data_IF_716642391358
#
_entry.id   IF_716642391358
#
_cell.length_a   1.000
_cell.length_b   1.000
_cell.length_c   1.000
_cell.angle_alpha   90.00
_cell.angle_beta   90.00
_cell.angle_gamma   90.00
#
_symmetry.space_group_name_H-M   'P 1'
#
loop_
_entity.id
_entity.type
_entity.pdbx_description
1 polymer ?
#
# COMPACT_ATOMS: atom_id res chain seq x y z
N UNK A 1 32.06 -1.44 -64.26
CA UNK A 1 31.86 -3.12 -64.62
C UNK A 1 30.46 -3.65 -64.55
N UNK A 2 30.30 -4.33 -65.93
CA UNK A 2 29.28 -4.08 -66.85
C UNK A 2 27.99 -4.82 -66.05
N UNK A 3 26.80 -4.64 -66.10
CA UNK A 3 25.54 -5.45 -66.00
C UNK A 3 25.92 -6.63 -66.73
N UNK A 4 25.87 -7.91 -66.63
CA UNK A 4 26.03 -8.89 -67.28
C UNK A 4 24.31 -9.43 -67.27
N UNK A 5 23.99 -9.16 -68.54
CA UNK A 5 22.26 -9.59 -68.41
C UNK A 5 22.26 -11.29 -68.99
N UNK A 6 21.61 -12.20 -67.96
CA UNK A 6 22.07 -13.53 -68.07
C UNK A 6 20.78 -14.14 -69.38
N UNK A 7 21.18 -14.54 -70.28
CA UNK A 7 20.40 -15.25 -71.08
C UNK A 7 19.39 -16.20 -70.84
N UNK A 8 17.89 -15.82 -70.55
CA UNK A 8 17.16 -16.52 -69.97
C UNK A 8 16.48 -17.33 -70.84
N UNK A 9 16.72 -18.88 -70.34
CA UNK A 9 16.03 -20.08 -71.25
C UNK A 9 14.51 -19.90 -70.40
N UNK A 10 13.80 -20.44 -71.88
CA UNK A 10 11.95 -20.43 -71.67
C UNK A 10 11.36 -20.82 -70.63
N UNK A 11 11.86 -21.22 -69.54
CA UNK A 11 11.20 -21.56 -68.08
C UNK A 11 11.91 -20.82 -67.36
N UNK A 12 13.09 -19.87 -66.88
CA UNK A 12 13.49 -18.96 -65.84
C UNK A 12 13.12 -17.81 -65.67
N UNK A 13 12.46 -17.08 -66.65
CA UNK A 13 11.40 -16.04 -66.37
C UNK A 13 10.10 -16.33 -65.53
N UNK A 14 9.57 -17.41 -65.92
CA UNK A 14 8.48 -17.55 -64.91
C UNK A 14 8.66 -17.67 -63.12
N UNK A 15 9.78 -18.37 -62.75
CA UNK A 15 10.66 -18.60 -61.47
C UNK A 15 11.02 -16.96 -60.95
N UNK A 16 11.54 -16.58 -61.71
CA UNK A 16 11.89 -14.71 -61.63
C UNK A 16 10.85 -13.96 -61.34
N UNK A 17 9.19 -14.09 -62.14
CA UNK A 17 8.48 -13.30 -61.99
C UNK A 17 7.69 -13.75 -60.62
N UNK A 18 7.58 -15.20 -60.32
CA UNK A 18 7.11 -15.84 -59.23
C UNK A 18 8.28 -15.40 -57.69
N UNK A 19 9.20 -15.16 -58.28
CA UNK A 19 10.07 -14.74 -56.80
C UNK A 19 10.00 -13.45 -56.62
N UNK A 20 9.64 -12.58 -57.23
CA UNK A 20 9.32 -11.17 -56.92
C UNK A 20 8.13 -10.84 -56.70
N UNK A 21 7.06 -11.68 -57.06
CA UNK A 21 5.74 -11.93 -56.52
C UNK A 21 5.79 -11.67 -55.15
N UNK A 22 6.28 -12.98 -54.48
CA UNK A 22 6.45 -13.56 -53.32
C UNK A 22 7.06 -12.66 -52.40
N UNK A 23 7.93 -11.95 -52.98
CA UNK A 23 8.98 -10.98 -52.07
C UNK A 23 8.06 -9.96 -51.81
N UNK A 24 7.50 -9.49 -52.78
CA UNK A 24 6.54 -8.38 -52.55
C UNK A 24 5.15 -8.53 -51.63
N UNK A 25 4.83 -9.42 -51.57
CA UNK A 25 4.02 -10.06 -50.51
C UNK A 25 4.51 -9.94 -48.97
N UNK A 26 5.49 -10.45 -48.99
CA UNK A 26 6.13 -10.87 -47.84
C UNK A 26 6.53 -9.60 -47.08
N UNK A 27 7.31 -8.38 -47.96
CA UNK A 27 7.41 -7.19 -47.12
C UNK A 27 5.89 -6.27 -47.27
N UNK A 28 4.89 -6.61 -48.07
CA UNK A 28 3.56 -5.98 -47.64
C UNK A 28 3.03 -6.79 -46.61
N UNK A 29 2.72 -8.33 -46.43
CA UNK A 29 1.97 -8.90 -45.48
C UNK A 29 3.56 -8.45 -44.16
N UNK A 30 4.25 -8.30 -44.29
CA UNK A 30 5.31 -7.74 -42.73
C UNK A 30 5.09 -6.19 -42.28
N UNK A 31 4.98 -5.24 -43.27
CA UNK A 31 4.78 -3.56 -42.90
C UNK A 31 2.95 -4.00 -42.02
N UNK A 32 1.91 -4.66 -42.98
CA UNK A 32 0.64 -4.78 -41.94
C UNK A 32 1.05 -4.67 -40.60
N UNK A 33 1.21 -6.37 -41.22
CA UNK A 33 1.31 -7.04 -39.36
C UNK A 33 2.00 -6.25 -38.62
N UNK A 34 3.34 -5.45 -38.78
CA UNK A 34 4.03 -4.80 -37.90
C UNK A 34 2.73 -3.25 -37.40
N UNK A 35 2.69 -2.91 -38.30
CA UNK A 35 1.33 -1.52 -38.08
C UNK A 35 -0.02 -2.10 -37.11
N UNK A 36 -0.85 -3.28 -37.69
CA UNK A 36 -1.47 -3.72 -36.35
C UNK A 36 -0.90 -3.76 -35.07
N UNK A 37 0.40 -4.25 -35.28
CA UNK A 37 0.89 -4.62 -33.51
C UNK A 37 1.30 -3.43 -32.57
N UNK A 38 1.51 -2.56 -33.55
CA UNK A 38 2.20 -1.24 -32.86
C UNK A 38 0.86 -0.68 -32.56
N UNK A 39 -0.44 -0.90 -33.50
CA UNK A 39 -1.55 -0.14 -32.84
C UNK A 39 -2.00 -0.99 -31.54
N UNK A 40 -2.59 -2.21 -32.13
CA UNK A 40 -2.28 -2.79 -30.73
C UNK A 40 -2.09 -2.45 -29.35
N UNK A 41 -0.69 -2.28 -29.60
CA UNK A 41 -0.05 -2.19 -28.52
C UNK A 41 0.09 -0.75 -27.55
N UNK A 42 -0.54 -0.28 -28.51
CA UNK A 42 -0.44 1.67 -28.30
C UNK A 42 -1.72 1.78 -27.86
N UNK A 43 -3.19 1.04 -28.43
CA UNK A 43 -4.34 0.56 -27.35
C UNK A 43 -4.33 0.54 -26.24
N UNK A 44 -3.55 -0.88 -26.45
CA UNK A 44 -3.83 -1.51 -24.79
C UNK A 44 -3.11 -1.25 -23.80
N UNK A 45 -1.99 0.26 -24.13
CA UNK A 45 -1.09 1.15 -23.26
C UNK A 45 -1.85 1.73 -22.71
N UNK A 46 -2.97 2.63 -23.60
CA UNK A 46 -3.84 3.88 -23.42
C UNK A 46 -4.89 3.09 -22.79
N UNK A 47 -4.93 2.01 -22.59
CA UNK A 47 -6.54 1.16 -22.40
C UNK A 47 -5.90 0.92 -20.66
N UNK A 48 -4.40 0.08 -20.57
CA UNK A 48 -3.92 -0.12 -19.37
C UNK A 48 -3.84 1.30 -17.94
N UNK A 49 -3.68 2.56 -18.99
CA UNK A 49 -3.63 3.46 -17.83
C UNK A 49 -5.05 4.25 -17.76
N UNK A 50 -5.94 4.00 -18.39
CA UNK A 50 -7.33 4.57 -17.80
C UNK A 50 -8.08 3.47 -17.30
N UNK A 51 -7.43 2.21 -17.39
CA UNK A 51 -7.51 0.96 -15.95
C UNK A 51 -7.10 1.34 -14.98
N UNK A 52 -6.27 1.93 -14.36
CA UNK A 52 -5.33 2.24 -13.21
C UNK A 52 -6.19 3.71 -12.84
N UNK A 53 -5.83 4.90 -13.90
CA UNK A 53 -6.58 6.24 -13.42
C UNK A 53 -8.13 6.28 -12.80
N UNK A 54 -8.52 4.86 -13.59
CA UNK A 54 -10.20 4.48 -13.06
C UNK A 54 -9.79 3.66 -11.71
N UNK A 55 -9.14 3.07 -11.00
CA UNK A 55 -8.83 1.97 -10.11
C UNK A 55 -8.16 3.17 -8.58
N UNK A 56 -7.79 4.32 -9.07
CA UNK A 56 -6.82 5.52 -8.26
C UNK A 56 -8.13 6.25 -8.11
N UNK A 57 -9.24 6.84 -8.83
CA UNK A 57 -10.13 7.78 -8.23
C UNK A 57 -10.98 6.96 -7.56
N UNK A 58 -11.03 5.47 -7.52
CA UNK A 58 -11.95 4.67 -6.65
C UNK A 58 -11.49 4.84 -5.18
N UNK A 59 -10.02 4.23 -4.90
CA UNK A 59 -9.25 4.28 -3.83
C UNK A 59 -9.87 5.54 -3.41
N UNK A 60 -9.25 6.83 -3.76
CA UNK A 60 -9.33 8.33 -3.62
C UNK A 60 -10.68 8.92 -3.02
N UNK A 61 -11.64 8.33 -3.81
CA UNK A 61 -13.22 8.60 -3.26
C UNK A 61 -13.33 7.70 -1.94
N UNK A 62 -12.70 6.27 -1.59
CA UNK A 62 -12.66 5.93 -0.28
C UNK A 62 -11.90 6.69 0.98
N UNK A 63 -11.00 6.99 0.50
CA UNK A 63 -10.19 8.01 1.20
C UNK A 63 -10.35 9.29 1.85
N UNK A 64 -10.92 9.91 0.75
CA UNK A 64 -11.32 11.31 0.88
C UNK A 64 -12.83 11.40 1.85
N UNK A 65 -13.39 10.08 2.35
CA UNK A 65 -14.92 9.74 2.80
C UNK A 65 -15.72 10.34 1.92
N UNK A 66 -15.93 10.16 0.54
CA UNK A 66 -16.59 10.48 -0.29
C UNK A 66 -17.80 9.75 -0.15
N UNK A 67 -19.07 9.52 -0.39
CA UNK A 67 -20.00 8.53 -0.27
C UNK A 67 -20.54 8.21 -1.86
N UNK A 68 -19.26 8.14 -2.38
CA UNK A 68 -19.68 6.96 -4.18
C UNK A 68 -19.50 5.57 -3.63
N UNK A 69 -20.19 4.87 -4.63
CA UNK A 69 -20.63 3.59 -4.55
C UNK A 69 -19.27 2.95 -4.72
N UNK A 70 -19.07 1.24 -4.36
CA UNK A 70 -18.34 0.70 -4.37
C UNK A 70 -18.18 -0.12 -5.16
N UNK A 71 -18.67 0.56 -6.35
CA UNK A 71 -18.52 0.09 -8.02
C UNK A 71 -19.01 1.48 -8.67
N UNK A 72 -18.53 1.71 -9.74
CA UNK A 72 -19.06 3.10 -10.72
C UNK A 72 -18.07 3.05 -11.64
N UNK A 73 -18.22 4.45 -12.37
CA UNK A 73 -17.62 4.56 -13.65
C UNK A 73 -16.96 5.80 -13.80
N UNK A 74 -16.11 5.99 -14.31
CA UNK A 74 -14.88 7.04 -14.67
C UNK A 74 -15.04 7.08 -16.01
N UNK A 75 -15.72 7.66 -16.76
CA UNK A 75 -15.74 7.91 -18.41
C UNK A 75 -16.42 6.76 -18.81
N UNK A 76 -16.04 5.88 -19.92
CA UNK A 76 -16.35 4.43 -20.11
C UNK A 76 -15.52 3.56 -19.44
N UNK A 77 -14.97 3.38 -18.48
CA UNK A 77 -14.24 2.69 -17.41
C UNK A 77 -14.69 3.04 -16.38
N UNK A 78 -14.87 1.23 -15.78
CA UNK A 78 -15.21 0.94 -14.31
C UNK A 78 -14.20 0.56 -13.73
N UNK A 79 -14.86 1.05 -12.18
CA UNK A 79 -14.29 0.39 -10.91
C UNK A 79 -14.61 -0.50 -10.16
N UNK A 80 -14.21 -1.23 -9.28
CA UNK A 80 -15.16 -1.93 -7.91
C UNK A 80 -13.81 -1.63 -6.92
N UNK A 81 -14.33 -1.21 -5.78
CA UNK A 81 -13.63 -0.78 -4.50
C UNK A 81 -14.27 -2.17 -3.49
N UNK A 82 -13.63 -2.45 -2.67
CA UNK A 82 -13.31 -3.77 -1.63
C UNK A 82 -12.74 -3.12 -0.28
N UNK A 83 -13.57 -3.11 0.47
CA UNK A 83 -12.94 -2.55 1.86
C UNK A 83 -12.48 -3.73 3.10
N UNK A 84 -11.61 -4.30 3.39
CA UNK A 84 -11.02 -5.03 4.47
C UNK A 84 -10.50 -4.46 5.08
N UNK A 85 -10.67 -5.02 6.79
CA UNK A 85 -10.35 -4.60 7.52
C UNK A 85 -8.80 -4.92 8.21
N UNK A 86 -7.76 -4.11 8.37
CA UNK A 86 -6.36 -5.06 8.99
C UNK A 86 -7.11 -5.46 10.73
N UNK A 87 -7.39 -6.59 10.63
CA UNK A 87 -7.63 -7.38 11.66
C UNK A 87 -9.03 -6.55 13.09
N UNK A 88 -9.97 -6.99 12.81
CA UNK A 88 -10.73 -7.07 14.20
C UNK A 88 -10.15 -8.03 14.94
N UNK A 89 -9.43 -8.07 15.57
CA UNK A 89 -8.57 -9.23 16.40
C UNK A 89 -9.37 -9.91 17.89
N UNK A 90 -10.32 -10.75 17.44
CA UNK A 90 -11.06 -10.79 18.53
C UNK A 90 -10.79 -11.96 19.22
N UNK A 91 -9.57 -12.46 19.29
CA UNK A 91 -8.66 -12.79 20.13
C UNK A 91 -7.59 -12.57 20.46
N UNK A 92 -6.65 -13.08 21.98
CA UNK A 92 -5.64 -11.82 22.10
C UNK A 92 -4.48 -12.80 21.24
N UNK A 93 -4.46 -12.53 19.88
CA UNK A 93 -3.40 -12.37 18.99
C UNK A 93 -2.38 -10.73 18.92
N UNK A 94 -1.15 -11.71 18.57
CA UNK A 94 0.11 -11.05 19.19
C UNK A 94 -0.13 -9.68 17.35
N UNK A 95 -0.05 -8.61 17.72
CA UNK A 95 0.82 -8.12 16.14
C UNK A 95 1.97 -7.87 16.39
N UNK A 96 2.22 -8.10 15.14
CA UNK A 96 3.82 -8.40 15.55
C UNK A 96 4.82 -7.55 14.33
N UNK A 97 5.18 -6.26 14.64
CA UNK A 97 6.03 -5.45 13.64
C UNK A 97 7.73 -5.75 14.29
N UNK A 98 8.34 -5.78 13.09
CA UNK A 98 9.66 -5.52 13.18
C UNK A 98 10.20 -3.86 13.21
N UNK A 99 10.68 -3.98 14.24
CA UNK A 99 11.26 -2.53 14.73
C UNK A 99 12.45 -1.91 14.58
N UNK A 100 13.57 -1.17 13.95
CA UNK A 100 14.62 -1.07 14.71
C UNK A 100 14.63 -0.31 15.42
N UNK A 101 16.32 0.20 16.27
CA UNK A 101 16.32 0.89 17.22
C UNK A 101 15.75 3.00 16.61
N UNK A 102 15.06 3.17 17.44
CA UNK A 102 14.38 4.17 16.86
C UNK A 102 13.01 4.59 15.36
N UNK A 103 12.64 3.40 15.25
CA UNK A 103 11.93 3.08 14.68
C UNK A 103 10.29 2.81 15.95
N UNK A 104 9.87 3.28 15.59
CA UNK A 104 8.25 3.35 16.20
C UNK A 104 6.88 2.76 15.25
N UNK A 105 5.84 2.30 16.00
CA UNK A 105 4.61 1.79 15.52
C UNK A 105 3.47 2.01 16.39
N UNK A 106 2.54 2.70 15.54
CA UNK A 106 1.38 2.77 16.36
C UNK A 106 0.32 2.34 16.18
N UNK A 107 -0.53 2.12 17.64
CA UNK A 107 -1.56 0.88 17.59
C UNK A 107 -3.05 1.70 17.73
N UNK A 108 -3.93 1.07 17.36
CA UNK A 108 -5.57 2.04 17.52
C UNK A 108 -5.53 1.16 18.80
N UNK A 109 -6.38 2.11 19.73
CA UNK A 109 -6.68 1.72 20.92
C UNK A 109 -8.11 2.42 20.92
N UNK A 110 -8.61 3.11 19.94
CA UNK A 110 -9.99 3.68 20.04
C UNK A 110 -11.56 2.92 20.59
N UNK A 111 -11.74 2.55 21.86
CA UNK A 111 -12.31 2.05 22.05
C UNK A 111 -12.23 0.73 22.66
N UNK A 112 -10.89 0.57 23.14
CA UNK A 112 -10.70 -0.20 24.19
C UNK A 112 -10.89 -0.09 25.54
N UNK A 113 -11.39 -1.19 26.27
CA UNK A 113 -11.59 -0.80 27.37
C UNK A 113 -10.83 -1.40 28.69
N UNK A 114 -9.73 -2.32 28.04
CA UNK A 114 -8.74 -2.90 29.12
C UNK A 114 -7.99 -1.79 30.31
N UNK A 115 -7.45 -2.37 31.47
CA UNK A 115 -6.69 -1.27 31.89
C UNK A 115 -5.08 -1.65 31.90
N UNK A 116 -4.84 -2.57 30.75
CA UNK A 116 -3.07 -2.94 30.25
C UNK A 116 -3.06 -3.52 28.71
N UNK A 117 -2.61 -2.97 28.28
CA UNK A 117 -1.59 -3.50 26.66
C UNK A 117 -0.20 -4.67 27.33
N UNK A 118 -0.44 -5.66 26.83
CA UNK A 118 1.24 -6.65 26.82
C UNK A 118 2.00 -5.84 25.45
N UNK A 119 2.85 -5.50 26.08
CA UNK A 119 4.26 -5.22 24.92
C UNK A 119 5.44 -6.37 25.23
N UNK A 120 5.55 -7.38 24.15
CA UNK A 120 6.58 -7.81 24.22
C UNK A 120 7.99 -7.60 23.41
N UNK A 121 9.15 -7.62 23.64
CA UNK A 121 10.12 -7.76 22.25
C UNK A 121 11.53 -8.54 22.54
N UNK A 122 12.24 -9.00 22.07
CA UNK A 122 12.89 -9.94 22.51
C UNK A 122 14.10 -10.03 22.45
N UNK A 123 14.52 -8.24 22.02
CA UNK A 123 15.89 -7.97 22.31
C UNK A 123 16.20 -7.07 24.00
N UNK A 124 17.15 -6.80 24.04
CA UNK A 124 17.75 -5.74 25.27
C UNK A 124 17.61 -4.27 25.28
N UNK A 125 16.48 -4.09 24.34
CA UNK A 125 15.84 -2.74 24.30
C UNK A 125 15.41 -2.26 25.78
N UNK A 126 15.02 -0.76 25.37
CA UNK A 126 14.25 0.32 26.25
C UNK A 126 13.02 0.26 25.52
N UNK A 127 12.03 0.48 26.14
CA UNK A 127 10.41 0.45 25.59
C UNK A 127 10.54 2.25 25.68
N UNK A 128 10.14 2.69 24.84
CA UNK A 128 9.44 3.89 24.85
C UNK A 128 7.79 4.23 24.46
N UNK A 129 6.91 4.90 25.03
CA UNK A 129 5.52 4.44 24.71
C UNK A 129 4.95 5.77 24.90
N UNK A 130 4.37 5.96 24.12
CA UNK A 130 3.27 7.41 23.68
C UNK A 130 2.02 7.26 23.73
N UNK A 131 1.14 7.48 24.95
CA UNK A 131 -0.01 7.42 24.83
C UNK A 131 -0.98 9.06 24.15
N UNK A 132 -1.55 9.10 22.87
CA UNK A 132 -2.72 10.04 22.30
C UNK A 132 -4.16 9.98 23.31
N UNK A 133 -4.19 11.17 23.89
CA UNK A 133 -5.38 10.89 23.94
C UNK A 133 -6.63 12.08 23.90
N UNK A 134 -8.11 11.07 23.03
CA UNK A 134 -8.76 12.51 23.13
C UNK A 134 -9.69 12.89 23.44
N UNK A 135 -10.52 13.90 23.30
CA UNK A 135 -11.39 14.75 23.68
C UNK A 135 -12.23 13.61 25.03
N UNK A 136 -12.78 13.96 26.20
CA UNK A 136 -12.02 15.93 26.87
C UNK A 136 -11.02 16.14 27.04
N UNK A 137 -10.08 15.45 27.16
CA UNK A 137 -8.59 15.63 28.01
C UNK A 137 -7.84 15.32 25.95
N UNK A 138 -7.42 16.37 25.77
CA UNK A 138 -6.71 16.13 24.30
C UNK A 138 -4.86 16.06 25.29
N UNK A 139 -4.15 14.91 25.14
CA UNK A 139 -2.75 15.21 25.83
C UNK A 139 -1.60 14.02 25.11
N UNK A 140 -0.64 13.81 25.52
CA UNK A 140 0.56 12.93 24.90
C UNK A 140 0.76 12.50 26.76
N UNK A 141 0.94 11.37 26.90
CA UNK A 141 1.66 11.06 27.89
C UNK A 141 2.68 9.78 27.48
N UNK A 142 4.17 10.14 27.81
CA UNK A 142 5.17 9.53 27.62
C UNK A 142 5.49 8.62 29.16
N UNK A 143 5.83 7.36 28.98
CA UNK A 143 6.26 6.07 29.38
C UNK A 143 7.58 5.74 29.31
N UNK A 144 8.73 5.74 29.52
CA UNK A 144 9.83 4.58 29.99
C UNK A 144 9.73 3.93 30.59
N UNK A 145 10.35 2.24 29.82
CA UNK A 145 10.21 1.14 30.80
C UNK A 145 11.55 0.76 30.00
N UNK A 146 12.52 0.54 31.25
CA UNK A 146 14.03 -0.05 31.47
C UNK A 146 13.66 -1.29 30.77
N UNK A 147 14.75 -1.96 30.50
CA UNK A 147 15.15 -3.35 30.20
C UNK A 147 14.53 -4.81 31.46
N UNK A 148 13.72 -4.26 31.71
CA UNK A 148 13.05 -5.48 32.89
C UNK A 148 12.36 -6.41 32.32
N UNK A 149 12.78 -7.33 31.65
CA UNK A 149 12.14 -8.53 30.58
C UNK A 149 11.36 -7.96 29.51
N UNK A 150 11.49 -9.26 28.80
CA UNK A 150 11.25 -9.42 26.89
C UNK A 150 9.28 -9.01 26.90
N UNK A 151 8.77 -8.44 27.76
CA UNK A 151 7.66 -8.51 28.13
C UNK A 151 6.82 -7.62 29.27
N UNK A 152 5.94 -6.63 28.66
CA UNK A 152 5.86 -5.85 29.90
C UNK A 152 4.41 -5.03 29.78
N UNK A 153 3.63 -5.43 30.95
CA UNK A 153 2.36 -5.00 30.95
C UNK A 153 2.12 -3.60 30.52
N UNK A 154 2.31 -2.50 29.93
CA UNK A 154 1.91 -0.89 29.93
C UNK A 154 0.66 -0.72 30.31
N UNK A 155 0.80 -0.13 31.63
CA UNK A 155 -1.14 0.13 31.95
C UNK A 155 -2.08 1.46 31.20
N UNK A 156 -2.97 1.40 30.80
CA UNK A 156 -3.84 1.90 30.30
C UNK A 156 -4.46 2.81 31.35
N UNK A 157 -3.90 4.24 32.41
CA UNK A 157 -4.73 5.20 32.96
C UNK A 157 -6.21 5.51 32.45
N UNK A 158 -7.04 4.34 33.63
CA UNK A 158 -8.62 4.69 33.62
C UNK A 158 -9.03 6.17 33.35
N UNK A 159 -10.08 6.41 32.84
CA UNK A 159 -10.68 7.89 32.36
C UNK A 159 -10.51 8.92 31.34
N UNK A 160 -10.11 8.63 30.37
CA UNK A 160 -9.69 9.40 29.28
C UNK A 160 -9.98 8.34 27.90
N UNK A 161 -10.64 8.80 26.94
CA UNK A 161 -10.87 7.43 26.05
C UNK A 161 -9.61 8.60 24.79
N UNK A 162 -9.01 6.96 24.93
CA UNK A 162 -7.32 6.54 24.35
C UNK A 162 -7.94 6.28 22.97
N UNK A 163 -6.74 7.12 21.92
CA UNK A 163 -7.13 7.28 20.73
C UNK A 163 -5.87 6.38 19.71
N UNK A 164 -4.60 6.13 20.19
CA UNK A 164 -3.72 5.43 20.19
C UNK A 164 -2.51 4.98 20.77
N UNK A 165 -1.89 4.42 20.73
CA UNK A 165 -0.62 4.05 21.40
C UNK A 165 0.92 4.24 20.18
N UNK A 166 1.54 4.77 20.31
CA UNK A 166 3.37 4.44 19.81
C UNK A 166 3.84 4.12 20.87
N UNK A 167 4.60 2.91 20.04
CA UNK A 167 5.90 2.39 20.91
C UNK A 167 7.18 2.33 20.07
N UNK A 168 7.95 2.47 20.62
CA UNK A 168 9.45 2.91 20.06
C UNK A 168 10.34 2.01 21.04
N UNK A 169 10.90 1.32 19.98
CA UNK A 169 11.99 0.56 20.55
C UNK A 169 13.30 1.28 20.74
N UNK A 170 14.06 1.51 21.91
CA UNK A 170 15.10 2.33 21.93
C UNK A 170 16.36 1.39 22.48
N UNK A 171 17.31 1.66 21.54
CA UNK A 171 18.54 1.03 22.16
C UNK A 171 18.87 -0.91 22.14
N UNK A 172 18.02 -1.13 20.85
CA UNK A 172 18.24 -2.86 21.08
C UNK A 172 19.11 -3.23 20.84
N UNK A 173 20.53 -2.66 20.16
CA UNK A 173 21.96 -3.15 20.01
C UNK A 173 21.48 -4.12 19.22
N UNK A 174 20.34 -4.45 18.49
CA UNK A 174 20.34 -5.67 17.10
C UNK A 174 19.75 -4.87 15.88
N UNK A 175 20.03 -5.44 14.69
CA UNK A 175 19.16 -4.63 13.35
C UNK A 175 18.14 -4.20 13.25
N UNK A 176 16.93 -5.31 13.98
CA UNK A 176 15.52 -5.37 14.13
C UNK A 176 15.15 -6.11 14.87
N UNK A 177 14.30 -5.64 15.72
CA UNK A 177 13.66 -6.65 16.90
C UNK A 177 12.40 -6.58 16.52
N UNK A 178 11.60 -7.68 17.02
CA UNK A 178 10.37 -8.35 16.89
C UNK A 178 9.60 -7.70 18.23
N UNK A 179 8.82 -6.80 18.14
CA UNK A 179 7.78 -6.11 18.83
C UNK A 179 6.60 -6.80 18.59
N UNK A 180 5.86 -6.86 20.03
CA UNK A 180 4.91 -8.29 19.79
C UNK A 180 4.02 -7.74 20.48
N UNK A 181 2.48 -6.88 20.56
CA UNK A 181 1.77 -6.35 21.10
C UNK A 181 0.39 -7.48 21.53
N UNK A 182 0.55 -8.04 22.60
CA UNK A 182 -0.75 -8.79 23.48
C UNK A 182 -1.73 -7.97 23.97
N UNK A 183 -2.77 -8.03 23.80
CA UNK A 183 -3.84 -7.48 24.38
C UNK A 183 -4.50 -8.34 25.23
N UNK A 184 -5.44 -7.54 26.14
CA UNK A 184 -6.29 -8.66 26.97
C UNK A 184 -7.52 -8.63 26.42
N UNK A 185 -8.30 -7.43 26.16
CA UNK A 185 -8.95 -7.81 25.29
C UNK A 185 -8.67 -7.64 23.83
N UNK A 186 -10.07 -7.87 22.33
CA UNK A 186 -10.01 -7.41 21.53
C UNK A 186 -9.37 -6.12 21.19
N UNK A 187 -8.56 -6.39 20.06
CA UNK A 187 -7.75 -4.68 19.70
C UNK A 187 -9.14 -4.51 18.33
N UNK A 188 -9.42 -3.07 18.61
CA UNK A 188 -10.17 -2.25 17.65
C UNK A 188 -9.45 -2.34 16.23
N UNK A 189 -10.11 -2.31 15.04
CA UNK A 189 -9.46 -2.43 14.09
C UNK A 189 -8.36 -1.34 13.89
N UNK A 190 -6.99 -1.96 13.43
CA UNK A 190 -5.62 -1.42 13.74
C UNK A 190 -5.56 -0.66 12.31
N UNK A 191 -6.38 -0.58 11.10
CA UNK A 191 -6.53 -0.34 9.90
C UNK A 191 -7.04 -0.45 8.84
N UNK A 192 -7.52 -0.25 7.78
CA UNK A 192 -8.07 -0.11 6.16
C UNK A 192 -7.63 -0.81 5.14
N UNK A 193 -7.61 -1.86 4.59
CA UNK A 193 -7.13 -2.02 3.30
C UNK A 193 -8.12 -2.14 2.12
N UNK A 194 -7.73 -1.51 1.56
CA UNK A 194 -8.70 -0.49 0.50
C UNK A 194 -8.18 -0.93 -0.68
N UNK A 195 -8.64 -1.89 -1.70
CA UNK A 195 -8.19 -2.30 -3.00
C UNK A 195 -9.11 -2.07 -3.47
N UNK A 196 -9.25 -1.18 -4.60
CA UNK A 196 -9.73 -0.63 -6.11
C UNK A 196 -9.42 -1.49 -7.57
N UNK A 197 -10.18 -2.24 -7.95
CA UNK A 197 -9.70 -2.85 -9.45
C UNK A 197 -10.55 -1.86 -10.47
N UNK A 198 -9.69 -1.43 -10.96
CA UNK A 198 -9.98 -0.50 -12.41
C UNK A 198 -10.29 -1.04 -14.07
N UNK A 199 -11.39 -1.23 -14.80
CA UNK A 199 -11.38 -1.71 -16.09
C UNK A 199 -11.54 -0.99 -17.29
N UNK A 200 -10.73 -0.83 -18.31
CA UNK A 200 -11.42 -0.21 -19.28
C UNK A 200 -10.70 -0.93 -20.67
N UNK A 201 -11.79 -1.62 -21.58
CA UNK A 201 -11.96 -2.35 -22.26
C UNK A 201 -11.56 -3.45 -21.84
N UNK A 202 -9.89 -4.46 -22.83
CA UNK A 202 -9.59 -5.99 -22.13
C UNK A 202 -8.79 -5.31 -20.71
N UNK A 203 -8.31 -3.98 -20.73
CA UNK A 203 -7.02 -3.75 -19.42
C UNK A 203 -7.70 -3.67 -18.17
N UNK A 204 -7.08 -4.36 -16.91
CA UNK A 204 -8.05 -4.63 -15.82
C UNK A 204 -6.32 -4.36 -15.34
N UNK A 205 -6.36 -2.71 -14.27
CA UNK A 205 -5.54 -2.53 -13.03
C UNK A 205 -5.68 -3.14 -11.49
N UNK A 206 -5.28 -2.84 -10.41
CA UNK A 206 -5.82 -2.76 -9.16
C UNK A 206 -4.81 -1.91 -8.38
N UNK A 207 -5.22 -1.40 -6.98
CA UNK A 207 -4.40 -0.45 -6.75
C UNK A 207 -4.99 -1.29 -5.23
N UNK A 208 -3.82 -1.04 -3.98
CA UNK A 208 -4.05 -1.68 -2.78
C UNK A 208 -3.42 -0.90 -2.26
N UNK A 209 -4.20 0.12 -1.00
CA UNK A 209 -3.78 1.21 -0.55
C UNK A 209 -4.12 0.60 1.34
N UNK A 210 -3.29 0.77 2.17
CA UNK A 210 -3.41 0.19 3.56
C UNK A 210 -3.21 1.67 4.59
N UNK A 211 -4.10 1.90 4.87
CA UNK A 211 -4.37 3.30 5.95
C UNK A 211 -3.90 2.69 7.28
N UNK A 212 -3.58 3.28 7.81
CA UNK A 212 -3.25 3.04 9.19
C UNK A 212 -3.11 4.39 9.82
N UNK A 213 -3.79 4.45 11.11
CA UNK A 213 -3.58 6.10 12.16
C UNK A 213 -1.63 6.17 12.53
N UNK A 214 -1.37 6.22 11.40
CA UNK A 214 0.38 6.94 11.80
C UNK A 214 0.56 8.25 11.86
N UNK A 215 1.37 8.86 13.08
CA UNK A 215 1.38 10.42 13.16
C UNK A 215 3.20 10.37 13.04
N UNK A 216 3.49 11.66 12.13
CA UNK A 216 4.80 11.83 11.62
C UNK A 216 5.45 12.12 13.18
N UNK A 217 6.56 11.47 12.85
CA UNK A 217 7.91 11.58 14.12
C UNK A 217 7.53 12.92 14.26
N UNK A 218 7.48 14.07 13.64
CA UNK A 218 8.11 15.34 13.50
C UNK A 218 6.79 16.31 14.78
N UNK A 219 5.77 15.56 14.95
CA UNK A 219 4.92 15.80 15.92
C UNK A 219 5.13 15.83 17.33
N UNK A 220 6.11 14.22 17.47
CA UNK A 220 6.90 14.28 18.96
C UNK A 220 7.65 15.33 19.44
N UNK A 221 8.94 16.29 18.32
CA UNK A 221 9.41 16.86 19.27
C UNK A 221 8.85 18.12 19.33
N UNK A 222 7.87 18.64 19.18
CA UNK A 222 6.85 19.71 19.29
C UNK A 222 6.14 19.35 20.61
N UNK A 223 6.28 20.21 21.91
CA UNK A 223 5.57 20.55 23.27
C UNK A 223 4.57 21.52 22.91
N UNK A 224 3.70 20.43 22.32
CA UNK A 224 1.91 20.60 22.21
C UNK A 224 1.48 21.01 23.70
N UNK A 225 1.84 22.05 24.19
CA UNK A 225 0.92 22.76 25.47
C UNK A 225 -0.32 23.11 24.97
N UNK A 226 -1.63 22.37 25.21
CA UNK A 226 -2.85 23.60 24.68
C UNK A 226 -3.81 23.90 26.35
N UNK A 227 -2.56 23.86 27.35
CA UNK A 227 -3.54 24.66 28.33
C UNK A 227 -2.32 25.00 28.95
N UNK A 228 -1.88 26.28 29.34
CA UNK A 228 -0.98 26.64 30.56
C UNK A 228 0.68 25.93 30.50
N UNK A 229 1.47 26.17 30.27
CA UNK A 229 2.77 26.16 30.64
C UNK A 229 3.01 26.75 31.72
N UNK A 230 2.58 25.70 33.10
CA UNK A 230 3.60 26.30 34.35
C UNK A 230 4.65 26.00 33.98
N UNK A 231 5.34 27.27 34.13
CA UNK A 231 7.35 27.08 34.60
C UNK A 231 7.60 26.64 35.45
#
# INVERSE_FOLDING_TARGET
>A
MCLNIVNMRRGQALIAVLLILGVVVTVSLSIASRSITEVSVSTAQEEAARALAAAEAGVEAKLSGSALPDAGNVGTSTYTVTLADFGTVNTPLALVQRLTSGESVTVNLAGYTAGSIGVCWSGVGSLETAFYYGSPVVGVERNYYSQDGNCRDVPLTAGSPKQSIRLKLLENGIAADQLTVVPVTSLPKQGDVITAVGRAGESVRKVKVDKQDDRPDIFEAALFSGTSLTK
#
